data_IF_084051018672
#
_entry.id   IF_084051018672
#
_cell.length_a   1.000
_cell.length_b   1.000
_cell.length_c   1.000
_cell.angle_alpha   90.00
_cell.angle_beta   90.00
_cell.angle_gamma   90.00
#
_symmetry.space_group_name_H-M   'P 1'
#
loop_
_entity.id
_entity.type
_entity.pdbx_description
1 polymer ?
#
# COMPACT_ATOMS: atom_id res chain seq x y z
N UNK A 1 8.06 7.50 -19.70
CA UNK A 1 8.10 7.21 -18.22
C UNK A 1 7.50 5.66 -18.22
N UNK A 2 6.36 5.70 -18.65
CA UNK A 2 5.70 4.36 -18.89
C UNK A 2 6.06 3.16 -19.45
N UNK A 3 6.77 3.23 -20.92
CA UNK A 3 7.34 2.55 -21.57
C UNK A 3 8.39 1.52 -20.84
N UNK A 4 9.22 2.58 -20.68
CA UNK A 4 10.19 1.92 -19.38
C UNK A 4 10.30 1.10 -18.42
N UNK A 5 9.05 1.44 -17.94
CA UNK A 5 8.29 0.36 -17.05
C UNK A 5 7.72 -0.92 -17.79
N UNK A 6 6.58 -0.60 -18.56
CA UNK A 6 6.19 -1.72 -19.68
C UNK A 6 7.39 -2.54 -19.78
N UNK A 7 8.05 -2.32 -20.39
CA UNK A 7 9.76 -3.30 -20.70
C UNK A 7 10.37 -3.98 -19.67
N UNK A 8 9.57 -4.03 -18.20
CA UNK A 8 10.16 -4.42 -16.80
C UNK A 8 8.83 -4.95 -16.68
N UNK A 9 8.03 -5.57 -17.52
CA UNK A 9 6.93 -6.09 -17.17
C UNK A 9 6.17 -5.23 -15.58
N UNK A 10 6.12 -4.25 -15.73
CA UNK A 10 5.52 -3.14 -14.31
C UNK A 10 4.41 -2.17 -14.80
N UNK A 11 3.49 -2.71 -14.19
CA UNK A 11 2.44 -1.93 -15.44
C UNK A 11 2.16 -0.97 -13.79
N UNK A 12 2.33 0.49 -14.20
CA UNK A 12 2.07 1.62 -13.23
C UNK A 12 0.22 1.98 -13.58
N UNK A 13 -0.17 2.37 -12.19
CA UNK A 13 -1.53 2.57 -11.83
C UNK A 13 -1.34 3.63 -10.36
N UNK A 14 -1.73 4.84 -11.36
CA UNK A 14 -1.97 6.12 -10.96
C UNK A 14 -3.14 7.01 -11.52
N UNK A 15 -3.56 7.83 -10.34
CA UNK A 15 -4.99 8.92 -10.93
C UNK A 15 -3.97 10.34 -11.67
N UNK A 16 -5.47 10.16 -12.25
CA UNK A 16 -5.10 11.21 -13.60
C UNK A 16 -4.61 12.43 -12.96
N UNK A 17 -3.90 13.27 -13.41
CA UNK A 17 -3.03 14.37 -13.32
C UNK A 17 -3.43 15.30 -14.22
N UNK A 18 -3.38 16.73 -14.19
CA UNK A 18 -3.80 17.61 -15.10
C UNK A 18 -3.28 17.69 -16.55
N UNK A 19 -2.33 17.15 -16.67
CA UNK A 19 -1.50 17.05 -17.87
C UNK A 19 -1.12 15.91 -18.62
N UNK A 20 -2.01 14.48 -18.20
CA UNK A 20 -2.43 13.41 -18.48
C UNK A 20 -3.58 13.26 -19.72
N UNK A 21 -3.06 12.54 -20.86
CA UNK A 21 -4.31 12.51 -21.58
C UNK A 21 -5.36 10.91 -21.01
N UNK A 22 -6.64 11.68 -21.14
CA UNK A 22 -7.55 10.69 -20.67
C UNK A 22 -7.36 9.30 -21.06
N UNK A 23 -7.29 8.72 -19.79
CA UNK A 23 -7.21 7.40 -20.43
C UNK A 23 -8.21 6.39 -19.44
N UNK A 24 -9.04 5.36 -20.43
CA UNK A 24 -9.89 4.67 -19.49
C UNK A 24 -9.36 3.88 -18.78
N UNK A 25 -9.60 3.51 -17.08
CA UNK A 25 -9.24 3.15 -16.37
C UNK A 25 -10.34 2.11 -15.87
N UNK A 26 -9.58 1.09 -15.98
CA UNK A 26 -10.53 -0.27 -15.38
C UNK A 26 -11.09 -0.08 -14.03
N UNK A 27 -12.42 -0.58 -13.54
CA UNK A 27 -12.51 -0.47 -12.71
C UNK A 27 -11.81 -0.71 -11.29
N UNK A 28 -11.30 -1.90 -11.58
CA UNK A 28 -10.23 -2.42 -10.64
C UNK A 28 -9.13 -1.54 -10.00
N UNK A 29 -7.96 -0.89 -10.89
CA UNK A 29 -7.29 0.03 -10.72
C UNK A 29 -8.09 1.16 -10.15
N UNK A 30 -9.09 1.62 -10.48
CA UNK A 30 -9.94 2.81 -10.03
C UNK A 30 -9.82 3.13 -8.09
N UNK A 31 -10.55 1.15 -7.72
CA UNK A 31 -10.96 0.65 -6.37
C UNK A 31 -9.39 0.55 -5.50
N UNK A 32 -8.52 0.25 -6.32
CA UNK A 32 -7.39 -0.33 -5.55
C UNK A 32 -6.49 1.57 -5.55
N UNK A 33 -6.33 2.68 -5.88
CA UNK A 33 -6.11 4.06 -6.23
C UNK A 33 -7.48 4.47 -4.92
N UNK A 34 -8.25 4.10 -5.15
CA UNK A 34 -8.93 4.95 -3.17
C UNK A 34 -8.74 4.17 -2.23
N UNK A 35 -8.47 2.76 -2.40
CA UNK A 35 -7.49 2.50 -1.24
C UNK A 35 -6.37 2.22 -0.63
N UNK A 36 -5.63 3.12 -1.46
CA UNK A 36 -4.39 3.59 -1.15
C UNK A 36 -3.70 4.10 0.07
N UNK A 37 -4.67 4.84 0.24
CA UNK A 37 -4.19 5.02 2.19
C UNK A 37 -4.44 4.06 2.88
N UNK A 38 -4.87 2.72 2.23
CA UNK A 38 -4.93 1.81 3.49
C UNK A 38 -3.22 1.13 3.48
N UNK A 39 -2.82 0.89 2.29
CA UNK A 39 -1.83 0.36 1.84
C UNK A 39 -0.81 1.16 2.53
N UNK A 40 -0.92 2.97 2.05
CA UNK A 40 0.57 3.33 3.09
C UNK A 40 0.53 3.56 4.55
N UNK A 41 -1.06 3.72 4.94
CA UNK A 41 -1.24 3.19 6.57
C UNK A 41 -0.05 1.39 7.08
N UNK A 42 -0.57 1.12 6.31
CA UNK A 42 -0.21 -0.45 6.16
C UNK A 42 1.60 -0.46 6.62
N UNK A 43 1.87 0.37 5.76
CA UNK A 43 3.16 0.69 5.58
C UNK A 43 4.04 1.31 5.97
N UNK A 44 3.24 2.90 6.53
CA UNK A 44 3.62 3.69 7.96
C UNK A 44 3.67 3.39 9.40
N UNK A 45 2.80 2.13 10.01
CA UNK A 45 2.88 1.55 10.90
C UNK A 45 4.73 0.60 11.09
N UNK A 46 5.09 -0.16 10.76
CA UNK A 46 6.03 -1.24 10.71
C UNK A 46 7.45 0.89 10.49
N UNK A 47 7.29 1.50 9.52
CA UNK A 47 7.98 2.44 9.91
C UNK A 47 8.04 3.57 11.06
N UNK A 48 7.17 3.24 11.82
CA UNK A 48 7.22 4.39 12.69
C UNK A 48 7.73 3.58 13.84
N UNK A 49 6.80 2.11 14.35
CA UNK A 49 7.28 1.46 15.46
C UNK A 49 8.49 1.02 15.44
N UNK A 50 9.07 0.44 14.43
CA UNK A 50 10.18 -0.53 14.54
C UNK A 50 11.70 1.03 13.77
N UNK A 51 11.20 2.30 13.97
CA UNK A 51 11.83 3.06 13.78
C UNK A 51 13.13 3.06 12.71
N UNK A 52 12.80 2.39 11.16
CA UNK A 52 13.55 2.19 10.47
C UNK A 52 14.01 2.83 9.59
N UNK A 53 13.28 4.06 9.28
CA UNK A 53 13.49 5.52 8.85
C UNK A 53 14.74 6.45 9.23
N UNK A 54 15.23 5.92 10.54
CA UNK A 54 16.06 6.72 11.42
C UNK A 54 17.17 5.67 12.22
N UNK A 55 17.05 4.21 12.40
CA UNK A 55 17.83 3.01 12.72
C UNK A 55 19.02 2.94 11.50
N UNK A 56 20.38 3.59 11.47
CA UNK A 56 21.49 3.01 10.92
C UNK A 56 21.39 1.81 11.19
N UNK A 57 20.93 0.70 10.57
CA UNK A 57 21.06 -0.73 10.99
C UNK A 57 22.20 -0.94 10.73
N UNK A 58 23.09 -1.69 11.58
CA UNK A 58 24.82 -1.95 11.98
C UNK A 58 24.57 -3.48 11.41
N UNK A 59 23.56 -4.20 11.18
CA UNK A 59 23.08 -5.78 10.61
C UNK A 59 22.15 -5.86 10.04
N UNK A 60 21.74 -6.72 9.16
CA UNK A 60 20.89 -6.70 8.14
C UNK A 60 20.04 -7.73 8.86
N UNK A 61 20.67 -9.03 9.59
CA UNK A 61 19.46 -9.71 10.96
C UNK A 61 18.75 -8.85 11.77
N UNK A 62 19.74 -8.11 12.24
CA UNK A 62 18.85 -7.16 13.45
C UNK A 62 17.64 -6.56 12.24
N UNK A 63 18.16 -5.94 11.05
CA UNK A 63 16.33 -5.33 10.65
C UNK A 63 15.47 -6.18 10.48
N UNK A 64 15.84 -7.14 9.33
CA UNK A 64 14.87 -8.35 9.89
C UNK A 64 13.92 -8.45 10.99
N UNK A 65 15.07 -8.90 12.18
CA UNK A 65 14.35 -9.14 13.26
C UNK A 65 13.38 -7.79 13.94
N UNK A 66 13.71 -6.54 13.51
CA UNK A 66 13.01 -5.43 14.12
C UNK A 66 11.53 -5.14 13.15
N UNK A 67 11.82 -5.48 11.80
CA UNK A 67 10.37 -5.73 11.04
C UNK A 67 9.81 -6.43 11.03
N UNK A 68 9.78 -7.84 11.76
CA UNK A 68 8.99 -8.73 12.28
C UNK A 68 8.46 -8.37 13.65
N UNK A 69 9.11 -7.98 14.63
CA UNK A 69 8.74 -7.35 15.48
C UNK A 69 7.69 -6.42 15.39
N UNK A 70 7.67 -5.18 14.41
CA UNK A 70 6.90 -4.01 13.84
C UNK A 70 5.49 -5.08 13.58
N UNK A 71 5.71 -5.87 12.63
CA UNK A 71 4.26 -6.92 11.89
C UNK A 71 4.02 -7.71 13.32
N UNK A 72 4.25 -8.12 13.86
CA UNK A 72 3.81 -8.77 15.45
C UNK A 72 3.01 -7.56 16.30
N UNK A 73 3.91 -6.67 16.34
CA UNK A 73 3.53 -5.59 17.26
C UNK A 73 1.93 -4.91 16.80
N UNK A 74 2.25 -5.16 15.72
CA UNK A 74 0.71 -4.61 14.42
C UNK A 74 -0.42 -5.57 14.97
N UNK A 75 -0.09 -6.59 15.23
CA UNK A 75 -1.21 -7.83 14.47
C UNK A 75 -2.03 -7.72 16.16
N UNK A 76 -0.92 -7.34 17.41
CA UNK A 76 -1.49 -6.86 18.50
C UNK A 76 -1.99 -5.68 19.02
N UNK A 77 -1.81 -4.74 17.99
CA UNK A 77 -2.81 -3.40 17.70
C UNK A 77 -4.41 -3.71 18.07
N UNK A 78 -5.16 -2.99 19.02
CA UNK A 78 -6.51 -3.01 19.11
C UNK A 78 -7.25 -2.35 18.10
N UNK A 79 -6.21 -1.32 18.04
CA UNK A 79 -6.95 -0.43 17.13
C UNK A 79 -6.45 -1.12 15.49
N UNK A 80 -7.10 -2.25 14.91
CA UNK A 80 -7.01 -2.53 13.54
C UNK A 80 -8.12 -1.72 12.92
N UNK A 81 -7.30 -0.90 11.97
CA UNK A 81 -8.00 0.08 10.93
C UNK A 81 -8.93 -0.88 10.03
N UNK A 82 -9.88 -1.01 10.84
CA UNK A 82 -11.02 -1.36 10.04
C UNK A 82 -12.11 -0.55 9.08
N UNK A 83 -11.63 -0.76 7.71
CA UNK A 83 -12.28 -0.04 6.91
C UNK A 83 -13.52 0.05 7.42
N UNK A 84 -14.20 1.34 7.06
CA UNK A 84 -15.72 1.40 7.24
C UNK A 84 -15.83 1.39 5.58
N UNK A 85 -16.38 0.26 5.28
CA UNK A 85 -16.51 -0.13 3.71
C UNK A 85 -18.24 0.03 2.93
N UNK A 86 -18.67 1.31 2.84
CA UNK A 86 -19.65 1.58 1.72
C UNK A 86 -20.22 0.35 1.50
N UNK A 87 -21.44 -0.11 1.11
CA UNK A 87 -22.09 -1.27 0.87
C UNK A 87 -21.72 -1.80 -0.70
N UNK A 88 -21.36 -0.65 -1.89
CA UNK A 88 -20.58 -0.53 -3.30
C UNK A 88 -19.45 -0.97 -3.50
N UNK A 89 -18.19 -0.93 -1.96
CA UNK A 89 -16.88 -2.00 -2.05
C UNK A 89 -17.23 -3.12 -1.71
N UNK A 90 -18.18 -3.66 -1.09
CA UNK A 90 -18.15 -5.01 -0.53
C UNK A 90 -18.70 -5.47 -1.80
N UNK A 91 -19.83 -5.03 -2.67
CA UNK A 91 -20.52 -5.75 -3.88
C UNK A 91 -19.46 -5.71 -4.94
N UNK A 92 -18.60 -4.78 -5.10
CA UNK A 92 -17.38 -4.82 -5.82
C UNK A 92 -16.47 -6.26 -5.47
N UNK A 93 -15.95 -6.19 -4.09
CA UNK A 93 -15.02 -7.57 -4.17
C UNK A 93 -15.85 -8.55 -3.99
N UNK A 94 -16.78 -8.73 -3.95
CA UNK A 94 -17.87 -10.64 -3.96
C UNK A 94 -18.31 -10.55 -6.16
N UNK A 95 -17.68 -9.59 -6.59
CA UNK A 95 -17.92 -10.09 -7.76
C UNK A 95 -16.76 -10.10 -8.65
N UNK A 96 -15.54 -10.35 -7.95
CA UNK A 96 -14.53 -11.23 -8.64
C UNK A 96 -15.12 -12.70 -7.86
#
# INVERSE_FOLDING_TARGET
MEWKLADKGVILITGMKKNMKSKVMKFWDRLILRKRFIIETVFNQPKNISKIEHSRHRSYINFIVNLLKGFIAYSFQLNKLSIKMTWLDKQALMQI
#
